data_IF_343541457082
#
_entry.id   IF_343541457082
#
_cell.length_a   1.000
_cell.length_b   1.000
_cell.length_c   1.000
_cell.angle_alpha   90.00
_cell.angle_beta   90.00
_cell.angle_gamma   90.00
#
_symmetry.space_group_name_H-M   'P 1'
#
loop_
_entity.id
_entity.type
_entity.pdbx_description
1 polymer ?
#
# COMPACT_ATOMS: atom_id res chain seq x y z
N UNK A 1 0.26 50.08 -18.45
CA UNK A 1 -0.42 49.86 -17.45
C UNK A 1 -1.44 48.23 -17.16
N UNK A 2 -1.37 47.95 -18.81
CA UNK A 2 -2.53 47.02 -19.12
C UNK A 2 -1.08 45.68 -19.59
N UNK A 3 0.03 46.11 -20.36
CA UNK A 3 0.65 44.98 -20.14
C UNK A 3 1.24 44.80 -18.83
N UNK A 4 2.03 45.06 -17.73
CA UNK A 4 1.90 45.19 -16.51
C UNK A 4 1.08 43.55 -15.92
N UNK A 5 -0.09 44.40 -16.16
CA UNK A 5 -1.38 43.15 -15.27
C UNK A 5 -1.38 42.03 -15.80
N UNK A 6 -1.19 41.84 -17.47
CA UNK A 6 -1.08 40.48 -18.19
C UNK A 6 0.19 39.69 -17.67
N UNK A 7 1.10 40.52 -17.36
CA UNK A 7 2.78 39.65 -16.73
C UNK A 7 1.72 38.98 -15.41
N UNK A 8 1.34 39.51 -14.76
CA UNK A 8 1.02 38.99 -13.10
C UNK A 8 0.03 38.13 -13.30
N UNK A 9 -0.77 38.20 -14.32
CA UNK A 9 -2.08 36.62 -14.86
C UNK A 9 -1.21 35.95 -15.20
N UNK A 10 -0.35 35.47 -16.04
CA UNK A 10 0.26 34.66 -16.90
C UNK A 10 1.44 33.99 -15.62
N UNK A 11 1.79 34.84 -14.80
CA UNK A 11 2.63 34.10 -13.71
C UNK A 11 1.77 34.08 -12.69
N UNK A 12 0.78 33.71 -12.12
CA UNK A 12 -0.28 33.37 -11.51
C UNK A 12 -0.81 31.60 -11.96
N UNK A 13 -1.25 31.64 -13.81
CA UNK A 13 -1.98 31.10 -14.04
C UNK A 13 -0.67 29.76 -14.10
N UNK A 14 0.88 30.45 -14.42
CA UNK A 14 1.80 29.41 -14.32
C UNK A 14 2.18 28.74 -12.85
N UNK A 15 2.23 29.46 -12.09
CA UNK A 15 1.49 28.69 -10.83
C UNK A 15 1.19 27.74 -10.30
N UNK A 16 -0.23 28.61 -10.66
CA UNK A 16 -1.47 27.10 -10.28
C UNK A 16 -1.34 26.17 -10.97
N UNK A 17 -1.16 26.45 -12.22
CA UNK A 17 -0.86 24.52 -13.16
C UNK A 17 0.15 24.26 -12.76
N UNK A 18 1.20 24.97 -12.19
CA UNK A 18 2.58 24.35 -11.44
C UNK A 18 1.99 23.59 -9.96
N UNK A 19 1.24 23.93 -9.50
CA UNK A 19 0.41 23.38 -8.16
C UNK A 19 0.23 22.22 -8.17
N UNK A 20 -0.52 22.78 -9.43
CA UNK A 20 -2.07 21.43 -9.66
C UNK A 20 -1.60 20.24 -9.93
N UNK A 21 -0.04 20.24 -10.81
CA UNK A 21 0.29 19.14 -11.51
C UNK A 21 1.25 18.45 -10.20
N UNK A 22 2.06 19.31 -9.44
CA UNK A 22 2.78 18.80 -8.43
C UNK A 22 1.89 17.89 -7.57
N UNK A 23 0.32 18.31 -7.26
CA UNK A 23 -0.03 17.46 -6.13
C UNK A 23 -0.76 16.47 -7.12
N UNK A 24 -1.18 16.19 -8.04
CA UNK A 24 -1.12 15.29 -9.02
C UNK A 24 0.05 14.56 -8.98
N UNK A 25 1.30 14.44 -9.11
CA UNK A 25 2.24 13.72 -9.00
C UNK A 25 2.36 13.08 -7.87
N UNK A 26 2.06 13.76 -6.44
CA UNK A 26 1.91 12.90 -5.20
C UNK A 26 1.25 12.36 -4.84
N UNK A 27 -0.16 12.37 -5.48
CA UNK A 27 -1.55 11.57 -5.45
C UNK A 27 -1.17 10.10 -6.02
N UNK A 28 -0.13 10.24 -7.21
CA UNK A 28 0.06 8.97 -8.05
C UNK A 28 1.27 8.06 -7.31
N UNK A 29 2.13 8.62 -6.81
CA UNK A 29 3.33 8.68 -6.14
C UNK A 29 2.53 7.98 -5.27
N UNK A 30 1.90 8.57 -4.09
CA UNK A 30 1.04 7.96 -2.88
C UNK A 30 0.29 6.55 -3.48
N UNK A 31 -0.42 6.42 -4.37
CA UNK A 31 -1.68 5.83 -4.79
C UNK A 31 -0.57 4.21 -5.76
N UNK A 32 0.54 4.55 -5.93
CA UNK A 32 1.40 3.51 -6.54
C UNK A 32 2.14 2.43 -5.47
N UNK A 33 2.09 3.52 -3.79
CA UNK A 33 3.09 2.65 -3.21
C UNK A 33 1.98 1.18 -2.58
N UNK A 34 0.53 0.83 -2.92
CA UNK A 34 0.40 -0.28 -2.22
C UNK A 34 0.46 -1.45 -2.99
N UNK A 35 1.16 -1.83 -4.07
CA UNK A 35 1.04 -2.18 -4.89
C UNK A 35 1.60 -3.93 -4.52
N UNK A 36 2.06 -4.28 -3.71
CA UNK A 36 2.99 -5.29 -3.61
C UNK A 36 2.03 -6.64 -2.49
N UNK A 37 0.84 -6.16 -2.36
CA UNK A 37 0.41 -7.30 -1.31
C UNK A 37 -0.94 -6.64 -0.86
N UNK A 38 -2.56 -7.66 -1.83
CA UNK A 38 -3.10 -7.21 -1.34
C UNK A 38 -3.43 -7.97 -0.08
N UNK A 39 -3.94 -6.98 0.89
CA UNK A 39 -4.38 -6.54 2.05
C UNK A 39 -6.59 -6.35 2.22
N UNK A 40 -6.83 -7.64 2.90
CA UNK A 40 -8.31 -7.54 3.43
C UNK A 40 -8.66 -8.13 4.88
N UNK A 41 -8.99 -7.43 5.64
CA UNK A 41 -9.57 -7.70 6.70
C UNK A 41 -11.40 -7.86 6.40
N UNK A 42 -11.90 -8.95 7.03
CA UNK A 42 -13.32 -8.51 7.02
C UNK A 42 -14.12 -9.73 8.65
N UNK A 43 -15.09 -9.07 8.80
CA UNK A 43 -15.28 -9.46 9.93
C UNK A 43 -16.62 -10.89 9.67
N UNK A 44 -16.67 -12.00 9.63
CA UNK A 44 -17.68 -12.64 9.42
C UNK A 44 -18.29 -13.54 10.50
N UNK A 45 -18.96 -13.63 10.88
CA UNK A 45 -19.83 -14.89 11.80
C UNK A 45 -19.35 -14.97 13.22
N UNK A 46 -18.61 -13.65 13.85
CA UNK A 46 -17.88 -13.58 15.02
C UNK A 46 -16.21 -13.61 15.26
N UNK A 47 -15.82 -13.74 13.73
CA UNK A 47 -14.45 -14.17 13.53
C UNK A 47 -14.04 -13.24 12.85
N UNK A 48 -12.82 -12.97 12.83
CA UNK A 48 -11.71 -11.93 11.99
C UNK A 48 -11.33 -13.07 10.94
N UNK A 49 -11.69 -12.75 9.89
CA UNK A 49 -10.60 -13.20 8.59
C UNK A 49 -10.14 -12.14 7.80
N UNK A 50 -8.65 -12.42 7.98
CA UNK A 50 -7.73 -11.91 7.17
C UNK A 50 -7.12 -12.48 5.77
N UNK A 51 -7.25 -11.96 4.80
CA UNK A 51 -6.49 -12.48 3.78
C UNK A 51 -5.55 -11.56 3.24
N UNK A 52 -4.25 -12.41 3.17
CA UNK A 52 -3.40 -11.98 2.32
C UNK A 52 -2.87 -12.68 1.00
N UNK A 53 -2.84 -11.43 0.10
CA UNK A 53 -2.10 -12.05 -1.31
C UNK A 53 -1.05 -11.52 -2.11
N UNK A 54 -0.30 -12.09 -1.67
CA UNK A 54 1.27 -11.10 -2.29
C UNK A 54 1.33 -11.03 -4.18
N UNK A 55 1.41 -10.17 -4.65
CA UNK A 55 1.50 -10.13 -6.11
C UNK A 55 3.50 -10.09 -6.60
N UNK A 56 3.59 -10.08 -5.47
CA UNK A 56 5.65 -10.95 -5.53
C UNK A 56 6.12 -11.94 -4.96
N UNK A 57 6.61 -12.63 -4.71
CA UNK A 57 7.83 -13.54 -3.83
C UNK A 57 7.64 -12.99 -2.78
N UNK A 58 7.60 -13.42 -1.56
CA UNK A 58 7.84 -12.94 0.02
C UNK A 58 8.54 -13.97 1.04
N UNK A 59 9.73 -13.46 1.28
CA UNK A 59 10.22 -14.40 2.22
C UNK A 59 9.71 -14.76 3.30
N UNK A 60 8.63 -13.47 4.14
CA UNK A 60 8.44 -13.46 4.95
C UNK A 60 7.25 -12.41 5.31
N UNK A 61 5.85 -13.06 5.65
CA UNK A 61 4.49 -12.63 6.11
C UNK A 61 4.43 -12.30 7.85
N UNK A 62 4.26 -10.88 8.09
CA UNK A 62 3.70 -10.91 9.31
C UNK A 62 2.46 -9.88 9.96
N UNK A 63 1.32 -11.16 9.97
CA UNK A 63 -0.01 -10.03 10.35
C UNK A 63 -0.33 -9.85 11.96
N UNK A 64 -0.13 -8.73 12.47
CA UNK A 64 -0.50 -8.63 13.77
C UNK A 64 -1.73 -7.95 13.82
N UNK A 65 -2.70 -8.46 15.39
CA UNK A 65 -3.64 -7.79 15.39
C UNK A 65 -3.79 -8.23 16.80
N UNK A 66 -4.54 -7.39 17.46
CA UNK A 66 -5.39 -7.53 19.09
C UNK A 66 -6.58 -8.28 19.02
N UNK A 67 -6.90 -9.04 18.96
CA UNK A 67 -7.89 -9.80 19.63
C UNK A 67 -8.00 -9.92 21.15
N UNK A 68 -9.76 -9.42 21.81
CA UNK A 68 -9.88 -9.67 23.34
C UNK A 68 -8.79 -9.51 24.36
N UNK A 69 -8.04 -8.56 24.16
CA UNK A 69 -6.85 -8.08 24.82
C UNK A 69 -5.63 -8.53 24.70
N UNK A 70 -5.45 -9.66 23.99
CA UNK A 70 -3.78 -10.10 23.50
C UNK A 70 -3.51 -9.51 22.05
N UNK A 71 -2.44 -9.45 22.15
CA UNK A 71 -2.00 -9.87 20.53
C UNK A 71 -1.43 -10.46 20.13
N UNK A 72 -2.15 -10.84 18.81
CA UNK A 72 -1.86 -12.19 17.89
C UNK A 72 -0.60 -11.53 16.90
N UNK A 73 0.23 -12.45 16.53
CA UNK A 73 0.98 -12.31 15.46
C UNK A 73 1.02 -13.08 15.22
N UNK A 74 0.53 -13.61 13.57
CA UNK A 74 0.60 -14.74 12.65
C UNK A 74 1.94 -14.61 11.40
N UNK A 75 2.90 -15.46 11.49
CA UNK A 75 3.44 -15.13 10.38
C UNK A 75 3.68 -16.46 9.82
N UNK A 76 3.76 -16.40 8.41
CA UNK A 76 4.19 -16.94 7.25
C UNK A 76 5.36 -17.10 6.74
N UNK A 77 6.18 -17.78 5.97
CA UNK A 77 7.05 -18.12 5.49
C UNK A 77 6.93 -18.62 3.78
N UNK A 78 8.02 -17.66 3.03
CA UNK A 78 8.14 -18.08 1.47
C UNK A 78 6.61 -18.55 1.21
N UNK A 79 5.83 -16.60 0.68
CA UNK A 79 4.76 -16.70 0.08
C UNK A 79 4.97 -16.66 -1.67
N UNK A 80 4.50 -17.54 -2.04
CA UNK A 80 4.16 -16.91 -3.62
C UNK A 80 3.82 -16.04 -4.27
N UNK A 81 4.19 -15.27 -5.27
CA UNK A 81 3.54 -14.75 -6.02
C UNK A 81 2.19 -15.07 -6.09
N UNK A 82 1.13 -14.75 -5.94
CA UNK A 82 -0.79 -14.97 -6.43
C UNK A 82 -0.88 -15.86 -5.16
N UNK A 83 0.19 -16.41 -4.05
CA UNK A 83 -0.88 -17.19 -3.10
C UNK A 83 -1.67 -16.34 -2.22
N UNK A 84 -2.49 -17.32 -1.88
CA UNK A 84 -3.58 -16.84 -0.97
C UNK A 84 -3.54 -17.50 0.51
N UNK A 85 -3.42 -16.49 1.44
CA UNK A 85 -3.33 -17.60 2.72
C UNK A 85 -4.78 -16.22 3.78
N UNK A 86 -5.08 -17.17 4.55
CA UNK A 86 -6.75 -16.98 5.07
C UNK A 86 -6.12 -17.13 6.55
N UNK A 87 -6.36 -15.80 7.79
CA UNK A 87 -5.85 -16.09 8.64
C UNK A 87 -7.48 -15.73 9.56
N UNK A 88 -7.65 -16.94 10.19
CA UNK A 88 -8.93 -16.69 10.96
C UNK A 88 -9.00 -17.05 12.03
N UNK A 89 -9.13 -15.74 13.42
CA UNK A 89 -9.17 -15.47 14.34
C UNK A 89 -10.02 -15.03 15.12
N UNK A 90 -10.35 -14.40 16.54
CA UNK A 90 -11.32 -14.22 17.14
C UNK A 90 -11.71 -13.07 16.57
N UNK A 91 -13.07 -12.32 16.79
CA UNK A 91 -13.73 -11.19 16.06
C UNK A 91 -13.09 -10.10 16.85
N UNK A 92 -12.54 -9.06 15.86
CA UNK A 92 -11.31 -8.30 16.50
C UNK A 92 -11.80 -6.78 15.93
N UNK A 93 -11.89 -5.71 16.29
CA UNK A 93 -12.36 -4.40 15.98
C UNK A 93 -10.79 -3.03 15.99
N UNK A 94 -10.03 -4.23 16.05
CA UNK A 94 -8.39 -3.59 16.35
C UNK A 94 -8.24 -3.69 14.64
N UNK A 95 -7.29 -1.94 14.28
CA UNK A 95 -6.52 -3.01 13.13
C UNK A 95 -5.53 -3.35 13.14
N UNK A 96 -5.40 -4.31 12.02
CA UNK A 96 -4.46 -5.65 11.77
C UNK A 96 -3.12 -4.70 11.05
N UNK A 97 -2.16 -4.82 11.05
CA UNK A 97 -0.56 -4.29 10.92
C UNK A 97 -0.60 -5.44 10.15
N UNK A 98 -0.07 -5.41 9.02
CA UNK A 98 0.78 -6.15 7.75
C UNK A 98 2.51 -5.68 7.93
N UNK A 99 3.29 -6.64 7.88
CA UNK A 99 4.63 -6.20 7.74
C UNK A 99 5.11 -7.58 6.75
N UNK A 100 5.85 -7.25 5.74
CA UNK A 100 5.88 -8.09 4.55
C UNK A 100 7.56 -7.77 4.21
N UNK A 101 8.73 -8.55 4.10
CA UNK A 101 9.75 -8.91 3.67
C UNK A 101 10.03 -9.63 2.19
N UNK A 102 10.29 -8.93 1.35
CA UNK A 102 10.23 -9.44 -0.38
C UNK A 102 11.72 -9.91 -0.40
N UNK A 103 12.07 -10.71 -1.73
CA UNK A 103 12.74 -10.88 -2.29
C UNK A 103 13.06 -10.11 -3.56
N UNK A 104 13.75 -8.78 -3.41
CA UNK A 104 13.69 -8.14 -5.18
C UNK A 104 14.33 -8.74 -5.85
N UNK A 105 13.79 -10.13 -6.35
CA UNK A 105 14.75 -10.55 -7.30
C UNK A 105 15.08 -9.03 -8.82
N UNK A 106 16.05 -8.33 -8.46
CA UNK A 106 16.29 -7.42 -9.43
C UNK A 106 16.97 -8.46 -10.66
N UNK A 107 16.01 -8.60 -11.73
CA UNK A 107 16.81 -9.40 -13.12
C UNK A 107 17.32 -8.74 -13.89
N UNK A 108 18.42 -7.82 -13.90
CA UNK A 108 18.97 -6.93 -14.39
C UNK A 108 18.91 -8.05 -16.21
N UNK A 109 18.39 -7.41 -16.53
CA UNK A 109 18.59 -8.09 -18.13
C UNK A 109 19.73 -7.32 -18.83
N UNK A 110 20.69 -8.13 -18.50
CA UNK A 110 22.14 -7.69 -19.83
C UNK A 110 21.91 -8.21 -20.99
N UNK A 111 21.23 -7.04 -21.51
CA UNK A 111 21.34 -6.68 -23.02
C UNK A 111 22.65 -7.35 -23.57
N UNK A 112 22.72 -7.98 -24.48
CA UNK A 112 23.88 -8.19 -25.33
C UNK A 112 24.14 -7.44 -26.40
#
# INVERSE_FOLDING_TARGET
MMLDTMGWILVGLFAFFSIMVLVLVIYFVWKRGSGSVKFQKKIKGGKSVVLVQPFVNLKRVMVQDKASGESLVFVKENLGSGETVWFEYPASNSPARLTTEGEVEITLEAKP
#
